data_IF_033611731377
#
_entry.id   IF_033611731377
#
_cell.length_a   1.000
_cell.length_b   1.000
_cell.length_c   1.000
_cell.angle_alpha   90.00
_cell.angle_beta   90.00
_cell.angle_gamma   90.00
#
_symmetry.space_group_name_H-M   'P 1'
#
loop_
_entity.id
_entity.type
_entity.pdbx_description
1 polymer ?
#
# COMPACT_ATOMS: atom_id res chain seq x y z
N UNK A 1 -15.94 24.84 -5.17
CA UNK A 1 -15.27 23.94 -3.60
C UNK A 1 -13.47 23.03 -4.17
N UNK A 2 -12.51 23.78 -3.22
CA UNK A 2 -11.42 22.51 -3.55
C UNK A 2 -11.35 21.29 -2.83
N UNK A 3 -12.26 21.23 -1.83
CA UNK A 3 -12.62 20.18 -1.58
C UNK A 3 -14.09 19.13 -1.52
N UNK A 4 -13.91 17.60 -1.72
CA UNK A 4 -15.08 16.62 -1.68
C UNK A 4 -15.51 16.54 -0.06
N UNK A 5 -17.27 16.71 -0.11
CA UNK A 5 -17.51 15.92 1.76
C UNK A 5 -17.14 14.35 1.36
N UNK A 6 -17.26 14.12 2.75
CA UNK A 6 -17.38 12.60 3.02
C UNK A 6 -18.31 11.86 2.10
N UNK A 7 -19.54 12.32 2.09
CA UNK A 7 -20.40 11.52 1.49
C UNK A 7 -19.96 11.62 -0.63
N UNK A 8 -19.51 12.59 -1.03
CA UNK A 8 -19.24 12.70 -2.24
C UNK A 8 -17.96 11.56 -2.52
N UNK A 9 -16.57 11.34 -1.45
CA UNK A 9 -15.82 10.51 -1.43
C UNK A 9 -16.40 9.39 -1.16
N UNK A 10 -16.91 8.81 -0.65
CA UNK A 10 -17.60 7.66 -0.96
C UNK A 10 -18.06 7.36 -2.14
N UNK A 11 -18.93 8.52 -2.72
CA UNK A 11 -19.24 8.17 -4.50
C UNK A 11 -18.51 8.05 -5.35
N UNK A 12 -16.87 8.79 -5.12
CA UNK A 12 -15.62 9.04 -5.99
C UNK A 12 -14.92 7.63 -5.89
N UNK A 13 -15.00 6.64 -4.79
CA UNK A 13 -14.43 5.39 -4.43
C UNK A 13 -15.05 4.35 -4.83
N UNK A 14 -16.50 4.54 -5.14
CA UNK A 14 -17.31 3.40 -5.69
C UNK A 14 -16.94 3.94 -7.21
N UNK A 15 -16.96 4.63 -7.80
CA UNK A 15 -16.33 4.85 -9.05
C UNK A 15 -15.14 4.29 -9.30
N UNK A 16 -14.21 4.91 -8.68
CA UNK A 16 -13.01 4.39 -8.93
C UNK A 16 -13.38 2.50 -8.87
N UNK A 17 -13.70 2.21 -8.05
CA UNK A 17 -13.69 0.75 -7.86
C UNK A 17 -14.06 0.27 -8.98
N UNK A 18 -15.89 0.70 -9.93
CA UNK A 18 -16.41 0.14 -10.72
C UNK A 18 -15.21 0.37 -12.14
N UNK A 19 -13.95 1.07 -12.35
CA UNK A 19 -13.13 1.64 -13.40
C UNK A 19 -12.44 0.78 -13.17
N UNK A 20 -11.76 0.29 -12.26
CA UNK A 20 -10.68 -0.55 -12.08
C UNK A 20 -11.12 -1.89 -12.09
N UNK A 21 -12.01 -2.14 -11.53
CA UNK A 21 -12.78 -3.40 -12.41
C UNK A 21 -12.78 -3.83 -13.98
N UNK A 22 -12.88 -2.85 -14.36
CA UNK A 22 -12.84 -2.95 -15.82
C UNK A 22 -11.34 -2.98 -16.48
N UNK A 23 -10.41 -2.69 -15.86
CA UNK A 23 -9.42 -2.81 -16.57
C UNK A 23 -9.09 -4.01 -17.08
N UNK A 24 -8.17 -4.57 -18.26
CA UNK A 24 -7.61 -5.50 -19.01
C UNK A 24 -6.78 -6.01 -18.09
N UNK A 25 -6.47 -7.12 -18.14
CA UNK A 25 -4.95 -7.85 -17.07
C UNK A 25 -3.39 -7.29 -17.70
N UNK A 26 -3.22 -7.16 -18.78
CA UNK A 26 -2.45 -5.94 -19.29
C UNK A 26 -2.18 -4.88 -18.56
N UNK A 27 -3.30 -3.88 -18.00
CA UNK A 27 -2.94 -2.64 -17.56
C UNK A 27 -2.93 -3.43 -16.28
N UNK A 28 -3.38 -4.00 -15.71
CA UNK A 28 -3.49 -4.27 -14.07
C UNK A 28 -1.90 -4.83 -13.80
N UNK A 29 -1.25 -5.26 -15.04
CA UNK A 29 -0.24 -6.00 -14.73
C UNK A 29 1.38 -4.73 -14.76
N UNK A 30 1.00 -4.08 -15.94
CA UNK A 30 1.47 -2.64 -15.81
C UNK A 30 1.81 -2.14 -14.45
N UNK A 31 0.31 -1.40 -14.41
CA UNK A 31 0.56 -0.46 -13.63
C UNK A 31 0.80 -1.07 -12.01
N UNK A 32 0.47 -2.65 -11.88
CA UNK A 32 0.29 -3.28 -10.43
C UNK A 32 1.97 -3.53 -10.42
N UNK A 33 2.88 -3.45 -11.69
CA UNK A 33 4.26 -3.98 -11.58
C UNK A 33 4.77 -2.17 -11.23
N UNK A 34 4.38 -1.38 -11.40
CA UNK A 34 4.75 0.22 -11.12
C UNK A 34 4.63 0.20 -10.09
N UNK A 35 3.68 0.56 -9.23
CA UNK A 35 3.14 0.53 -7.69
C UNK A 35 3.84 -0.35 -7.08
N UNK A 36 3.90 -1.93 -7.52
CA UNK A 36 5.16 -2.51 -6.51
C UNK A 36 6.54 -1.82 -5.93
N UNK A 37 6.67 -1.34 -7.46
CA UNK A 37 8.52 -0.70 -7.92
C UNK A 37 8.21 0.66 -7.07
N UNK A 38 7.21 1.51 -7.00
CA UNK A 38 7.37 2.72 -6.08
C UNK A 38 7.17 2.48 -4.18
N UNK A 39 6.00 1.76 -4.28
CA UNK A 39 6.18 1.32 -2.84
C UNK A 39 7.69 0.53 -2.23
N UNK A 40 8.42 -0.23 -3.39
CA UNK A 40 9.79 -0.41 -2.97
C UNK A 40 11.17 0.15 -2.92
N UNK A 41 10.56 1.65 -3.78
CA UNK A 41 11.60 2.48 -3.30
C UNK A 41 11.28 3.37 -2.77
N UNK A 42 10.04 3.46 -2.16
CA UNK A 42 9.90 4.22 -1.19
C UNK A 42 10.23 3.46 0.37
N UNK A 43 10.34 2.39 0.19
CA UNK A 43 11.17 1.64 1.25
C UNK A 43 12.50 1.76 1.53
N UNK A 44 13.14 1.55 0.23
CA UNK A 44 14.33 2.07 0.10
C UNK A 44 14.81 3.32 0.39
N UNK A 45 14.27 4.45 0.37
CA UNK A 45 14.83 5.65 0.52
C UNK A 45 14.47 5.63 2.27
N UNK A 46 13.59 4.56 2.95
CA UNK A 46 13.49 4.63 3.94
C UNK A 46 14.58 3.92 4.93
N UNK A 47 15.05 2.45 4.81
CA UNK A 47 16.25 2.20 4.76
C UNK A 47 17.62 2.83 4.47
N UNK A 48 18.05 3.49 3.45
CA UNK A 48 18.63 4.55 3.25
C UNK A 48 18.83 5.77 4.69
N UNK A 49 17.87 6.05 5.30
CA UNK A 49 17.99 7.25 5.81
C UNK A 49 17.84 6.45 7.18
N UNK A 50 17.14 5.29 7.50
CA UNK A 50 17.51 4.99 9.04
C UNK A 50 19.23 4.38 8.99
N UNK A 51 19.48 3.72 8.18
CA UNK A 51 20.55 2.45 7.90
C UNK A 51 22.21 3.60 8.02
N UNK A 52 22.31 4.61 8.32
CA UNK A 52 23.44 5.43 8.13
C UNK A 52 23.63 6.12 9.37
N UNK A 53 22.08 6.45 10.08
CA UNK A 53 22.28 7.69 11.06
C UNK A 53 22.91 7.06 12.13
N UNK A 54 23.44 7.46 13.25
CA UNK A 54 23.67 6.91 14.49
C UNK A 54 22.98 6.21 15.50
N UNK A 55 23.50 5.62 16.48
CA UNK A 55 22.43 4.58 17.06
C UNK A 55 21.94 5.43 18.02
N UNK A 56 22.51 6.94 18.93
CA UNK A 56 22.34 7.36 19.63
C UNK A 56 20.97 8.43 19.66
N UNK A 57 20.42 8.40 18.15
CA UNK A 57 19.23 9.04 17.63
C UNK A 57 18.30 8.41 17.90
N UNK A 58 17.95 6.95 18.23
CA UNK A 58 17.04 6.10 18.87
C UNK A 58 15.84 6.15 18.12
N UNK A 59 14.58 6.39 18.36
CA UNK A 59 13.13 6.42 17.69
C UNK A 59 13.09 7.74 16.90
N UNK A 60 14.36 8.97 17.08
CA UNK A 60 14.13 9.51 15.63
C UNK A 60 14.40 9.46 14.47
N UNK A 61 15.56 8.29 14.52
CA UNK A 61 15.72 7.64 13.08
C UNK A 61 14.65 6.80 12.25
N UNK A 62 13.71 6.37 13.61
CA UNK A 62 12.45 5.61 12.84
C UNK A 62 11.44 6.80 12.32
N UNK A 63 11.52 7.97 12.90
CA UNK A 63 10.54 8.75 12.64
C UNK A 63 10.96 9.73 10.95
N UNK A 64 12.18 9.57 10.89
CA UNK A 64 12.79 9.91 9.56
C UNK A 64 13.07 9.32 8.48
N UNK A 65 12.27 8.08 9.18
CA UNK A 65 12.30 6.54 7.68
C UNK A 65 11.04 7.00 7.58
N UNK A 66 10.28 7.15 8.45
CA UNK A 66 8.29 7.16 7.77
C UNK A 66 8.48 8.12 7.88
N UNK A 67 9.12 9.33 7.56
CA UNK A 67 8.22 10.48 7.13
C UNK A 67 8.98 10.76 5.65
N UNK A 68 9.35 9.74 5.07
CA UNK A 68 10.20 9.61 3.79
C UNK A 68 9.49 8.52 3.06
N UNK A 69 9.00 7.21 3.50
CA UNK A 69 8.06 6.64 3.42
C UNK A 69 7.20 7.06 2.24
N UNK A 70 6.19 7.81 2.66
CA UNK A 70 5.02 8.31 1.82
C UNK A 70 5.32 8.48 0.19
N UNK A 71 6.50 8.85 0.20
CA UNK A 71 7.02 8.57 -1.50
C UNK A 71 6.44 7.64 -2.32
N UNK A 72 6.41 6.55 -2.12
CA UNK A 72 6.07 5.49 -2.88
C UNK A 72 4.72 5.57 -2.92
N UNK A 73 3.96 5.97 -1.99
CA UNK A 73 2.44 5.88 -2.30
C UNK A 73 1.68 7.32 -3.16
N UNK A 74 2.56 8.45 -3.00
CA UNK A 74 2.36 9.58 -3.75
C UNK A 74 2.82 9.44 -5.05
N UNK A 75 4.21 8.96 -5.67
CA UNK A 75 4.15 8.51 -6.77
C UNK A 75 2.81 7.19 -7.62
N UNK A 76 2.53 6.48 -6.83
CA UNK A 76 1.28 5.51 -7.21
C UNK A 76 0.19 5.90 -6.88
N UNK A 77 -0.11 7.33 -7.04
CA UNK A 77 -1.42 7.93 -6.92
C UNK A 77 -1.36 9.03 -7.79
N UNK A 78 -0.06 10.15 -8.05
CA UNK A 78 0.06 10.79 -8.84
C UNK A 78 0.57 10.19 -10.37
N UNK A 79 1.81 9.64 -10.17
CA UNK A 79 2.25 9.12 -11.77
C UNK A 79 1.37 8.22 -12.33
N UNK A 80 0.44 7.40 -11.41
CA UNK A 80 -0.63 6.22 -12.03
C UNK A 80 0.46 4.92 -11.74
N UNK A 81 -0.77 4.17 -10.61
CA UNK A 81 0.10 2.86 -10.61
C UNK A 81 -1.62 2.07 -10.02
N UNK A 82 -1.69 0.31 -10.18
CA UNK A 82 -2.09 0.23 -9.29
C UNK A 82 -1.79 -0.90 -8.03
N UNK A 83 -2.42 -0.06 -7.01
CA UNK A 83 -1.72 -0.94 -5.46
C UNK A 83 -2.97 -1.56 -4.89
N UNK A 84 -2.22 -2.70 -4.41
CA UNK A 84 -3.51 -3.72 -4.03
C UNK A 84 -4.18 -3.35 -2.63
N UNK A 85 -3.35 -2.67 -2.00
CA UNK A 85 -4.09 -1.91 -0.43
C UNK A 85 -4.76 -0.60 -0.89
N UNK A 86 -4.83 -0.38 -1.82
CA UNK A 86 -5.93 0.98 -1.98
C UNK A 86 -7.20 0.14 -2.96
N UNK A 87 -6.55 -0.99 -3.78
CA UNK A 87 -7.50 -2.17 -4.41
C UNK A 87 -8.88 -2.42 -3.07
N UNK A 88 -7.98 -2.86 -1.98
CA UNK A 88 -8.73 -3.86 -0.77
C UNK A 88 -9.52 -2.57 -0.59
N UNK A 89 -9.96 -1.78 -0.85
CA UNK A 89 -10.66 -0.61 -0.07
C UNK A 89 -12.38 -0.29 -1.45
N UNK A 90 -11.41 0.68 -2.43
CA UNK A 90 -11.70 0.97 -3.87
C UNK A 90 -13.03 -0.83 -4.41
N UNK A 91 -12.53 -1.40 -4.79
CA UNK A 91 -13.69 -2.56 -5.04
C UNK A 91 -14.52 -2.93 -4.20
N UNK A 92 -14.05 -3.24 -2.88
CA UNK A 92 -14.89 -3.86 -1.78
C UNK A 92 -16.19 -2.84 -1.77
N UNK A 93 -16.02 -1.24 -2.18
CA UNK A 93 -17.25 -0.54 -1.91
C UNK A 93 -17.73 -0.45 -2.97
N UNK A 94 -17.59 -0.78 -4.14
CA UNK A 94 -18.28 -0.70 -4.97
C UNK A 94 -19.05 -2.06 -5.44
N UNK A 95 -18.51 -3.00 -4.77
CA UNK A 95 -19.09 -4.24 -4.30
C UNK A 95 -20.39 -4.53 -3.90
N UNK A 96 -20.36 -4.20 -2.40
CA UNK A 96 -21.56 -3.19 -1.65
C UNK A 96 -22.30 -2.31 -1.79
N UNK A 97 -22.16 -1.49 -2.94
CA UNK A 97 -22.76 -0.81 -3.53
C UNK A 97 -23.56 -1.63 -4.60
N UNK A 98 -22.83 -2.79 -5.15
CA UNK A 98 -23.77 -3.88 -6.29
C UNK A 98 -23.34 -3.22 -7.73
N UNK A 99 -22.69 -2.80 -7.95
CA UNK A 99 -21.93 -2.14 -9.24
C UNK A 99 -20.78 -3.09 -9.72
N UNK A 100 -20.35 -3.96 -9.05
CA UNK A 100 -19.49 -5.00 -9.61
C UNK A 100 -19.45 -6.32 -8.82
N UNK A 101 -19.22 -7.48 -9.45
CA UNK A 101 -19.15 -8.69 -9.18
C UNK A 101 -17.88 -9.27 -7.66
N UNK A 102 -18.24 -10.06 -7.04
CA UNK A 102 -17.30 -10.21 -5.87
C UNK A 102 -16.02 -10.83 -7.10
N UNK A 103 -16.13 -11.57 -8.24
CA UNK A 103 -15.61 -12.25 -8.99
C UNK A 103 -14.47 -11.40 -9.40
N UNK A 104 -15.01 -10.30 -9.84
CA UNK A 104 -14.29 -8.72 -10.44
C UNK A 104 -13.19 -8.22 -9.30
N UNK A 105 -13.75 -8.44 -7.51
CA UNK A 105 -12.93 -7.95 -7.15
C UNK A 105 -11.54 -9.02 -6.51
N UNK A 106 -12.08 -10.41 -6.50
CA UNK A 106 -11.00 -11.08 -6.58
C UNK A 106 -10.29 -11.28 -8.00
N UNK A 107 -10.51 -11.18 -9.09
CA UNK A 107 -9.60 -11.24 -10.06
C UNK A 107 -8.39 -9.69 -10.40
N UNK A 108 -9.13 -8.57 -9.81
CA UNK A 108 -8.43 -7.39 -9.66
C UNK A 108 -7.41 -7.77 -8.27
N UNK A 109 -7.85 -8.10 -7.29
CA UNK A 109 -6.85 -8.54 -6.17
C UNK A 109 -5.50 -9.42 -6.25
N UNK A 110 -6.15 -10.42 -7.29
CA UNK A 110 -4.96 -11.89 -7.77
C UNK A 110 -3.97 -11.40 -8.85
N UNK A 111 -4.44 -10.38 -9.82
CA UNK A 111 -4.04 -9.20 -10.47
C UNK A 111 -2.94 -8.78 -10.36
N UNK A 112 -3.43 -8.24 -9.30
CA UNK A 112 -2.32 -6.74 -8.49
C UNK A 112 -1.33 -7.36 -7.79
N UNK A 113 -1.83 -8.69 -6.99
CA UNK A 113 -0.95 -8.83 -5.81
C UNK A 113 0.54 -9.40 -6.79
N UNK A 114 0.39 -10.43 -8.05
CA UNK A 114 0.97 -10.92 -8.43
C UNK A 114 2.02 -9.63 -8.87
N UNK A 115 1.54 -8.73 -9.64
CA UNK A 115 2.61 -7.57 -10.43
C UNK A 115 3.16 -6.83 -9.72
N UNK A 116 2.24 -6.45 -8.09
CA UNK A 116 3.17 -5.77 -7.20
C UNK A 116 3.89 -6.33 -6.59
N UNK A 117 3.93 -7.73 -5.97
CA UNK A 117 5.01 -9.02 -6.30
C UNK A 117 6.13 -8.58 -6.87
N UNK A 118 6.09 -8.74 -8.24
CA UNK A 118 7.21 -8.79 -9.61
C UNK A 118 7.89 -6.92 -9.50
N UNK A 119 7.17 -6.45 -9.44
CA UNK A 119 7.52 -5.23 -9.33
C UNK A 119 8.57 -4.94 -7.98
N UNK A 120 8.22 -5.31 -6.79
CA UNK A 120 8.92 -4.99 -5.36
C UNK A 120 10.03 -5.99 -5.63
N UNK A 121 10.39 -6.91 -6.25
CA UNK A 121 11.14 -8.17 -6.57
C UNK A 121 12.09 -7.45 -7.60
N UNK A 122 11.83 -6.71 -8.04
CA UNK A 122 12.61 -5.88 -9.12
C UNK A 122 13.54 -5.06 -8.39
N UNK A 123 12.92 -4.40 -7.68
CA UNK A 123 13.51 -3.31 -6.60
C UNK A 123 14.24 -3.83 -6.07
N UNK A 124 14.10 -4.92 -4.95
CA UNK A 124 14.85 -6.14 -4.10
C UNK A 124 16.16 -6.65 -4.94
N UNK A 125 15.73 -6.73 -5.92
CA UNK A 125 17.01 -7.64 -6.41
C UNK A 125 17.57 -6.30 -6.92
N UNK A 126 17.15 -5.67 -8.57
CA UNK A 126 18.01 -5.03 -9.13
C UNK A 126 18.72 -3.65 -8.19
N UNK A 127 18.04 -2.95 -7.77
CA UNK A 127 18.63 -2.11 -6.55
C UNK A 127 19.01 -2.18 -5.33
N UNK A 128 18.97 -3.37 -4.49
CA UNK A 128 19.03 -4.00 -3.02
C UNK A 128 20.12 -4.91 -3.85
N UNK A 129 20.35 -5.95 -4.32
CA UNK A 129 21.49 -6.92 -3.99
C UNK A 129 22.05 -6.66 -5.60
N UNK A 130 21.80 -6.32 -6.61
CA UNK A 130 22.82 -6.16 -7.81
C UNK A 130 23.52 -4.91 -7.42
N UNK A 131 23.05 -3.48 -6.95
CA UNK A 131 23.69 -2.58 -6.86
C UNK A 131 24.56 -2.40 -5.18
N UNK A 132 23.73 -3.28 -4.60
CA UNK A 132 24.02 -3.11 -2.92
C UNK A 132 23.70 -2.37 -2.09
N UNK A 133 22.48 -1.90 -2.55
CA UNK A 133 21.34 -0.89 -1.42
C UNK A 133 21.01 -1.21 -0.86
N UNK A 134 20.36 -2.51 -0.21
CA UNK A 134 20.17 -3.39 0.82
C UNK A 134 21.17 -3.90 1.29
N UNK A 135 22.66 -3.71 1.19
CA UNK A 135 23.62 -4.51 1.43
C UNK A 135 24.52 -3.50 2.30
N UNK A 136 25.92 -4.39 2.13
CA UNK A 136 26.88 -3.41 2.88
C UNK A 136 26.87 -3.06 4.18
N UNK A 137 26.75 -1.65 3.86
CA UNK A 137 26.27 -0.54 5.08
C UNK A 137 24.85 -0.75 5.80
N UNK A 138 24.14 -1.00 4.90
CA UNK A 138 22.04 -0.94 4.95
C UNK A 138 21.83 -2.81 5.35
N UNK A 139 23.14 -3.97 5.11
CA UNK A 139 22.48 -5.15 5.63
C UNK A 139 22.21 -5.49 6.34
N UNK A 140 22.31 -4.51 7.87
CA UNK A 140 22.26 -5.21 8.87
C UNK A 140 21.07 -4.82 9.28
N UNK A 141 20.65 -3.48 9.03
CA UNK A 141 19.07 -3.14 9.04
C UNK A 141 18.10 -3.50 8.47
N UNK A 142 18.57 -3.82 6.84
CA UNK A 142 17.50 -4.79 6.00
C UNK A 142 16.77 -6.10 6.83
N UNK A 143 17.90 -6.51 7.69
CA UNK A 143 18.01 -8.24 8.02
C UNK A 143 17.08 -7.79 9.40
N UNK A 144 17.70 -6.77 10.12
CA UNK A 144 16.68 -6.70 11.09
C UNK A 144 15.44 -6.55 10.87
N UNK A 145 14.64 -6.15 10.37
CA UNK A 145 13.87 -5.25 9.82
C UNK A 145 12.96 -5.99 8.84
N UNK A 146 13.31 -6.90 8.40
CA UNK A 146 12.88 -8.52 7.53
C UNK A 146 12.34 -8.84 8.67
N UNK A 147 13.62 -9.80 9.50
CA UNK A 147 13.51 -10.56 10.38
C UNK A 147 12.46 -10.49 11.60
N UNK A 148 12.44 -9.40 12.20
CA UNK A 148 11.30 -8.58 12.87
C UNK A 148 9.85 -8.72 12.41
N UNK A 149 9.94 -8.57 10.99
CA UNK A 149 8.20 -8.98 10.38
C UNK A 149 8.31 -10.43 10.72
N UNK A 150 8.84 -11.46 9.90
CA UNK A 150 9.11 -12.75 9.56
C UNK A 150 8.51 -13.77 10.72
N UNK A 151 9.07 -12.82 12.14
CA UNK A 151 9.13 -13.53 13.84
C UNK A 151 7.56 -12.92 14.13
N UNK A 152 7.23 -12.14 13.51
CA UNK A 152 5.66 -11.89 14.18
C UNK A 152 4.84 -13.18 13.87
N UNK A 153 4.19 -13.71 14.90
CA UNK A 153 3.03 -14.85 14.76
C UNK A 153 1.86 -14.37 13.77
N UNK A 154 1.77 -15.25 13.28
CA UNK A 154 0.05 -15.08 12.70
C UNK A 154 -0.80 -14.14 12.98
N UNK A 155 -1.24 -14.01 14.22
CA UNK A 155 -1.90 -12.90 14.54
C UNK A 155 -1.80 -11.27 15.01
N UNK A 156 -0.49 -11.67 15.77
CA UNK A 156 0.45 -10.19 15.36
C UNK A 156 0.40 -9.67 13.97
N UNK A 157 0.90 -10.05 13.09
CA UNK A 157 1.29 -9.80 11.76
C UNK A 157 -0.50 -9.84 11.10
N UNK A 158 -1.37 -10.41 11.51
CA UNK A 158 -2.90 -9.98 11.01
C UNK A 158 -3.07 -9.22 11.18
N UNK A 159 -3.20 -8.62 13.05
CA UNK A 159 -3.82 -7.53 13.40
C UNK A 159 -3.06 -5.85 12.82
N UNK A 160 -1.72 -6.67 12.85
CA UNK A 160 -0.72 -5.52 12.17
C UNK A 160 -1.11 -4.77 10.64
N UNK A 161 -1.86 -5.95 10.31
CA UNK A 161 -1.79 -5.75 8.87
C UNK A 161 -3.62 -5.24 8.99
N UNK A 162 -4.47 -5.12 9.67
CA UNK A 162 -5.68 -4.64 9.42
C UNK A 162 -5.44 -3.05 9.86
N UNK A 163 -4.45 -2.40 11.29
CA UNK A 163 -4.14 -1.14 11.26
C UNK A 163 -3.35 -0.33 10.06
N UNK A 164 -2.52 -1.32 9.51
CA UNK A 164 -1.74 -1.31 8.29
C UNK A 164 -2.79 -0.24 7.24
N UNK A 165 -3.91 -1.43 6.59
CA UNK A 165 -4.65 -0.97 5.58
C UNK A 165 -5.69 -0.22 5.51
N UNK A 166 -6.27 0.33 6.94
CA UNK A 166 -6.91 1.01 7.71
C UNK A 166 -5.85 2.75 7.32
N UNK A 167 -5.15 2.83 7.50
CA UNK A 167 -4.09 4.16 7.42
C UNK A 167 -4.08 4.33 5.86
N UNK A 168 -3.67 3.37 5.20
CA UNK A 168 -3.25 3.07 3.55
C UNK A 168 -4.61 3.47 2.92
N UNK A 169 -5.64 2.76 3.28
CA UNK A 169 -7.41 3.57 2.84
C UNK A 169 -7.38 4.67 2.79
N UNK A 170 -7.37 5.08 4.39
CA UNK A 170 -7.55 6.76 4.74
C UNK A 170 -7.19 7.62 3.84
N UNK A 171 -5.26 6.85 3.39
CA UNK A 171 -4.81 8.61 2.60
C UNK A 171 -5.06 8.01 1.01
N UNK A 172 -5.90 7.09 0.68
CA UNK A 172 -6.38 7.55 -0.53
C UNK A 172 -7.61 8.15 -0.81
N UNK A 173 -8.58 7.70 0.46
CA UNK A 173 -9.54 8.68 0.79
C UNK A 173 -9.52 10.07 1.19
N UNK A 174 -8.55 10.48 1.51
CA UNK A 174 -8.04 11.70 2.00
C UNK A 174 -7.21 12.43 0.06
N UNK A 175 -6.65 11.61 -0.20
CA UNK A 175 -5.78 11.74 -1.77
C UNK A 175 -7.74 12.30 -2.44
N UNK A 176 -8.54 11.29 -2.21
CA UNK A 176 -9.94 11.88 -3.16
C UNK A 176 -10.30 13.08 -2.80
N UNK A 177 -10.50 13.72 -1.31
CA UNK A 177 -10.67 15.01 -0.75
C UNK A 177 -10.19 15.91 -1.43
N UNK A 178 -9.22 15.83 -2.22
CA UNK A 178 -8.44 17.18 -2.83
C UNK A 178 -8.49 17.04 -4.11
N UNK A 179 -8.78 18.38 -4.65
CA UNK A 179 -8.55 18.50 -6.00
C UNK A 179 -6.96 18.97 -6.59
N UNK A 180 -6.55 19.47 -5.93
CA UNK A 180 -5.15 19.97 -5.95
C UNK A 180 -4.23 19.07 -5.51
N UNK A 181 -3.17 19.00 -6.33
CA UNK A 181 -1.99 17.88 -5.81
C UNK A 181 -1.41 18.27 -4.18
N UNK A 182 -1.34 19.64 -4.21
CA UNK A 182 -0.59 19.83 -3.05
C UNK A 182 -1.46 19.17 -1.31
N UNK A 183 -2.57 19.50 -1.76
CA UNK A 183 -3.53 18.95 -0.86
C UNK A 183 -3.52 17.07 -0.61
N UNK A 184 -3.95 16.71 -2.38
CA UNK A 184 -3.04 15.50 -2.40
C UNK A 184 -2.18 14.25 -1.45
N UNK A 185 -0.87 14.83 -2.26
CA UNK A 185 0.35 14.70 -0.87
C UNK A 185 0.21 15.06 0.86
N UNK A 186 0.12 15.56 0.89
CA UNK A 186 -0.25 16.12 2.57
C UNK A 186 -1.42 15.21 3.29
N UNK A 187 -2.72 15.08 2.41
CA UNK A 187 -3.34 14.06 2.88
C UNK A 187 -3.32 12.16 2.66
N UNK A 188 -1.90 12.43 1.90
CA UNK A 188 -1.62 10.68 1.95
C UNK A 188 -0.23 10.27 2.81
N UNK A 189 0.82 11.90 3.47
CA UNK A 189 1.92 11.96 3.44
C UNK A 189 1.62 10.85 5.38
N UNK A 190 0.73 12.27 6.05
CA UNK A 190 0.58 11.98 7.37
C UNK A 190 0.07 10.62 7.57
N UNK A 191 -0.55 9.74 6.87
CA UNK A 191 -1.61 8.54 7.24
C UNK A 191 -0.72 7.69 7.01
N UNK A 192 0.41 7.69 6.24
CA UNK A 192 1.46 6.72 5.44
C UNK A 192 2.55 6.67 6.14
N UNK A 193 3.02 7.71 6.47
CA UNK A 193 3.96 8.22 7.75
C UNK A 193 3.76 7.37 9.26
N UNK A 194 2.15 7.53 9.98
CA UNK A 194 1.67 6.71 10.96
C UNK A 194 1.79 5.51 10.86
N UNK A 195 1.26 4.56 9.81
CA UNK A 195 1.73 3.60 9.71
C UNK A 195 2.98 2.85 9.97
N UNK A 196 3.67 3.27 9.12
CA UNK A 196 5.20 3.07 9.49
C UNK A 196 6.23 3.61 10.52
N UNK A 197 5.84 4.35 11.47
CA UNK A 197 5.89 4.87 12.84
C UNK A 197 5.62 3.87 13.42
N UNK A 198 4.50 3.52 13.65
CA UNK A 198 4.26 2.60 14.66
C UNK A 198 4.59 1.00 14.08
N UNK A 199 5.01 0.90 13.35
CA UNK A 199 5.43 -0.09 12.59
C UNK A 199 4.41 -1.46 12.25
N UNK A 200 3.22 -0.93 11.89
CA UNK A 200 2.40 -1.77 10.77
C UNK A 200 2.81 -2.44 9.94
N UNK A 201 2.51 -3.90 9.67
CA UNK A 201 2.81 -4.62 8.49
C UNK A 201 2.12 -4.15 7.16
N UNK A 202 2.55 -3.76 5.96
CA UNK A 202 2.02 -3.71 4.89
C UNK A 202 2.77 -4.85 3.69
N UNK A 203 1.72 -5.35 3.32
CA UNK A 203 2.10 -6.70 2.36
C UNK A 203 2.29 -6.33 1.05
N UNK A 204 2.73 -5.24 0.51
CA UNK A 204 3.26 -4.60 -0.48
C UNK A 204 4.75 -4.26 -0.10
N UNK A 205 5.23 -3.60 1.22
CA UNK A 205 6.87 -3.01 1.64
C UNK A 205 6.92 -3.95 1.96
N UNK A 206 6.50 -5.20 2.50
CA UNK A 206 6.79 -6.49 2.65
C UNK A 206 7.19 -7.38 1.38
N UNK A 207 6.76 -7.45 0.46
CA UNK A 207 7.11 -8.17 -0.97
C UNK A 207 8.44 -7.32 -1.04
N UNK A 208 9.43 -6.36 -0.68
CA UNK A 208 10.39 -5.91 -0.71
C UNK A 208 11.35 -6.34 0.06
N UNK A 209 11.26 -6.08 1.50
CA UNK A 209 12.12 -6.05 2.30
C UNK A 209 12.24 -7.58 2.79
N UNK A 210 11.38 -8.15 2.76
CA UNK A 210 11.26 -9.59 2.88
C UNK A 210 12.50 -10.64 1.76
N UNK A 211 12.13 -9.62 0.61
CA UNK A 211 12.94 -10.73 -0.75
C UNK A 211 14.50 -10.20 -0.68
N UNK A 212 14.30 -8.63 -0.39
CA UNK A 212 15.94 -7.99 0.43
C UNK A 212 17.04 -8.62 1.20
N UNK A 213 16.51 -9.19 2.29
CA UNK A 213 17.07 -10.10 2.87
C UNK A 213 17.45 -11.66 2.51
N UNK A 214 16.37 -12.47 1.84
CA UNK A 214 16.48 -13.43 0.95
C UNK A 214 17.84 -13.50 -0.24
N UNK A 215 17.46 -12.30 -0.35
CA UNK A 215 18.48 -12.11 -1.63
C UNK A 215 20.27 -12.22 -1.08
N UNK A 216 20.03 -11.58 -0.34
CA UNK A 216 21.54 -11.35 0.78
C UNK A 216 21.68 -12.57 1.39
N UNK A 217 20.71 -14.01 1.71
CA UNK A 217 21.36 -15.28 2.49
C UNK A 217 20.79 -15.30 3.43
N UNK A 218 19.87 -13.82 4.37
CA UNK A 218 19.79 -14.13 5.50
C UNK A 218 18.26 -14.44 5.87
N UNK A 219 17.42 -14.99 4.87
CA UNK A 219 15.78 -15.25 4.94
C UNK A 219 15.78 -16.52 4.08
N UNK A 220 14.75 -17.19 4.37
CA UNK A 220 14.44 -18.02 3.32
C UNK A 220 12.81 -17.70 3.00
N UNK A 221 12.25 -17.96 1.43
CA UNK A 221 10.43 -17.91 1.31
C UNK A 221 9.94 -18.77 1.93
N UNK A 222 10.43 -19.73 2.81
CA UNK A 222 9.31 -20.57 3.76
C UNK A 222 9.10 -19.58 4.84
N UNK A 223 9.98 -19.01 5.48
CA UNK A 223 9.81 -18.09 6.64
C UNK A 223 8.82 -16.80 6.36
N UNK A 224 9.16 -16.64 5.11
CA UNK A 224 8.05 -15.53 4.59
C UNK A 224 6.61 -15.75 4.54
N UNK A 225 6.32 -17.07 3.79
CA UNK A 225 5.40 -17.27 3.96
C UNK A 225 3.82 -16.93 4.66
N UNK A 226 4.09 -17.94 5.92
CA UNK A 226 3.13 -17.36 7.07
C UNK A 226 2.40 -16.11 7.38
N UNK A 227 3.85 -15.44 7.28
CA UNK A 227 3.62 -13.48 7.36
C UNK A 227 3.35 -13.19 6.05
N UNK A 228 3.46 -13.65 4.81
CA UNK A 228 3.05 -12.65 3.68
C UNK A 228 1.13 -12.91 3.40
N UNK A 229 1.23 -14.48 4.25
CA UNK A 229 -0.60 -14.61 4.45
C UNK A 229 -1.75 -14.08 4.98
N UNK A 230 -0.87 -13.79 6.76
CA UNK A 230 -1.40 -12.76 7.67
C UNK A 230 -1.65 -11.61 7.49
N UNK A 231 -0.22 -11.07 6.93
CA UNK A 231 -0.88 -9.64 6.61
C UNK A 231 -1.09 -9.46 4.99
N UNK A 232 -1.43 -10.08 4.39
CA UNK A 232 -2.42 -9.92 3.17
C UNK A 232 -3.67 -10.28 3.58
N UNK A 233 -4.08 -11.27 4.77
CA UNK A 233 -5.78 -11.35 5.02
C UNK A 233 -5.71 -9.73 5.70
N UNK A 234 -5.18 -9.40 7.06
CA UNK A 234 -4.80 -8.39 7.70
C UNK A 234 -5.08 -7.30 7.06
N UNK A 235 -4.50 -6.87 6.08
CA UNK A 235 -4.54 -5.98 4.98
C UNK A 235 -6.18 -6.04 4.42
N UNK A 236 -6.65 -6.95 3.49
CA UNK A 236 -7.73 -7.07 3.14
C UNK A 236 -9.14 -6.42 4.48
N UNK A 237 -8.91 -7.31 5.58
CA UNK A 237 -9.97 -6.75 6.68
C UNK A 237 -9.74 -5.40 6.67
N UNK A 238 -8.26 -4.77 7.08
CA UNK A 238 -8.83 -3.02 7.26
C UNK A 238 -8.90 -2.06 6.12
N UNK A 239 -8.88 -2.82 4.73
CA UNK A 239 -9.25 -2.09 3.45
C UNK A 239 -10.91 -2.43 3.59
N UNK A 240 -11.36 -3.47 3.26
CA UNK A 240 -12.76 -3.98 3.04
C UNK A 240 -13.33 -3.66 3.98
N UNK A 241 -13.22 -4.24 5.33
CA UNK A 241 -13.71 -4.00 6.56
C UNK A 241 -14.04 -2.72 7.01
N UNK A 242 -12.94 -2.05 7.38
CA UNK A 242 -12.83 -0.68 8.13
C UNK A 242 -13.15 0.44 7.44
N UNK A 243 -12.69 0.32 5.94
CA UNK A 243 -13.29 1.67 5.43
C UNK A 243 -14.28 1.69 4.52
N UNK A 244 -13.91 0.43 3.62
CA UNK A 244 -14.96 0.23 2.63
C UNK A 244 -16.59 -0.28 3.27
N UNK A 245 -16.74 -1.11 3.95
CA UNK A 245 -17.49 -1.27 4.16
C UNK A 245 -18.35 -0.58 5.51
N UNK A 246 -17.61 0.07 6.64
CA UNK A 246 -17.79 0.89 7.42
C UNK A 246 -18.72 2.86 6.64
N UNK A 247 -17.80 3.15 5.87
CA UNK A 247 -17.93 4.43 4.80
C UNK A 247 -19.51 4.08 3.88
N UNK A 248 -19.35 2.60 3.36
CA UNK A 248 -20.78 2.26 2.46
C UNK A 248 -21.72 2.45 3.27
N UNK A 249 -21.65 1.50 4.56
CA UNK A 249 -22.80 1.43 5.48
C UNK A 249 -23.40 3.42 5.75
N UNK A 250 -22.08 3.96 6.22
CA UNK A 250 -22.60 5.52 6.55
C UNK A 250 -23.24 6.52 5.51
N UNK A 251 -23.07 6.11 4.38
CA UNK A 251 -22.80 7.48 3.50
C UNK A 251 -24.08 6.95 2.25
N UNK A 252 -24.21 5.31 2.12
CA UNK A 252 -24.50 4.66 1.13
C UNK A 252 -24.70 5.51 -0.03
N UNK A 253 -23.23 5.47 -0.69
CA UNK A 253 -22.96 6.02 -1.93
C UNK A 253 -23.96 5.59 -2.92
N UNK A 254 -24.25 5.72 -3.81
CA UNK A 254 -24.55 5.77 -5.70
C UNK A 254 -23.77 6.40 -6.18
N UNK A 255 -23.52 5.03 -7.43
CA UNK A 255 -22.87 5.56 -8.44
C UNK A 255 -22.79 6.97 -8.92
N UNK A 256 -22.06 8.05 -9.13
CA UNK A 256 -22.06 9.25 -9.81
C UNK A 256 -22.42 9.24 -11.33
N UNK A 257 -23.95 9.14 -11.62
CA UNK A 257 -24.08 9.45 -13.20
C UNK A 257 -23.09 10.98 -13.69
N UNK A 258 -22.39 10.45 -14.55
CA UNK A 258 -21.64 11.80 -14.92
C UNK A 258 -22.78 12.89 -15.40
N UNK A 259 -22.69 14.34 -14.34
CA UNK A 259 -24.00 15.14 -14.68
C UNK A 259 -23.36 15.47 -15.98
N UNK A 260 -24.73 15.34 -17.05
CA UNK A 260 -24.80 15.51 -17.99
C UNK A 260 -24.64 17.37 -18.60
N UNK A 261 -23.16 17.62 -18.58
CA UNK A 261 -23.02 18.95 -18.98
C UNK A 261 -24.50 19.62 -20.01
N UNK A 262 -24.73 20.72 -19.07
CA UNK A 262 -26.04 21.30 -19.34
C UNK A 262 -25.18 22.42 -20.63
N UNK A 263 -25.32 22.45 -21.98
CA UNK A 263 -24.55 22.62 -22.61
C UNK A 263 -25.88 24.70 -22.45
#
# INVERSE_FOLDING_TARGET
>A
MSLYSPKEIASIAVTAGVNKSRATVLNLLILGFLAGAFIATGFLLDLHVIGTLPASWGSFSNLLGAAVFPVGIILTVLAGGELLTGNMMTLPIAWFARQISLYAVLRNWFWVTVANLLGSLAVAYFFGHVLGLTEGAFLSKTVATATAKVNADFMHAFISGIGCNWLVCLAIWLAFASKEVGGKVIGMWFPVMAFVAIGFQHVVANMFIVPAAIFAGALSWSEYLPNFVAVFLGNAVGGAGFVGLMYFLAYRPTVETPATEQR
#
